data_IF_464936975764
#
_entry.id   IF_464936975764
#
_cell.length_a   1.000
_cell.length_b   1.000
_cell.length_c   1.000
_cell.angle_alpha   90.00
_cell.angle_beta   90.00
_cell.angle_gamma   90.00
#
_symmetry.space_group_name_H-M   'P 1'
#
loop_
_entity.id
_entity.type
_entity.pdbx_description
1 polymer ?
#
# COMPACT_ATOMS: atom_id res chain seq x y z
N UNK A 1 -9.02 -8.67 -3.10
CA UNK A 1 -8.87 -7.24 -1.82
C UNK A 1 -8.65 -8.27 -0.59
N UNK A 2 -7.17 -8.43 0.38
CA UNK A 2 -7.35 -9.50 1.64
C UNK A 2 -6.42 -8.75 2.69
N UNK A 3 -7.28 -8.72 3.69
CA UNK A 3 -6.48 -8.17 5.10
C UNK A 3 -6.57 -8.98 6.19
N UNK A 4 -5.49 -8.69 6.46
CA UNK A 4 -5.17 -9.70 7.61
C UNK A 4 -4.33 -9.02 9.18
N UNK A 5 -5.21 -8.98 10.11
CA UNK A 5 -4.75 -8.35 11.56
C UNK A 5 -3.75 -8.43 12.41
N UNK A 6 -2.64 -8.67 12.42
CA UNK A 6 -1.64 -9.09 13.92
C UNK A 6 -0.54 -8.31 14.34
N UNK A 7 -1.04 -7.85 15.83
CA UNK A 7 -0.30 -7.77 16.68
C UNK A 7 0.14 -5.49 16.33
N UNK A 8 -0.67 -4.95 16.10
CA UNK A 8 -0.71 -3.79 15.82
C UNK A 8 -0.22 -3.46 14.23
N UNK A 9 -0.08 -4.83 13.60
CA UNK A 9 0.37 -4.53 12.16
C UNK A 9 -0.41 -5.11 11.19
N UNK A 10 -1.28 -4.26 10.38
CA UNK A 10 -2.36 -4.94 9.07
C UNK A 10 -1.70 -4.64 7.88
N UNK A 11 -1.69 -6.31 7.00
CA UNK A 11 -1.46 -6.32 5.89
C UNK A 11 -2.40 -6.54 5.05
N UNK A 12 -2.16 -5.78 4.00
CA UNK A 12 -3.31 -5.79 3.12
C UNK A 12 -2.58 -5.96 1.66
N UNK A 13 -3.30 -7.20 1.61
CA UNK A 13 -2.75 -7.82 -0.22
C UNK A 13 -3.61 -7.08 -1.54
N UNK A 14 -2.78 -7.00 -2.40
CA UNK A 14 -4.13 -6.55 -3.12
C UNK A 14 -3.05 -7.33 -4.93
N UNK A 15 -4.68 -7.54 -5.19
CA UNK A 15 -4.47 -8.41 -6.10
C UNK A 15 -5.51 -8.22 -7.49
N UNK A 16 -4.67 -8.22 -8.81
CA UNK A 16 -5.34 -8.05 -10.44
C UNK A 16 -5.08 -6.61 -10.55
N UNK A 17 -5.76 -5.17 -10.60
CA UNK A 17 -5.59 -4.16 -11.15
C UNK A 17 -5.95 -2.94 -9.63
N UNK A 18 -5.30 -2.29 -9.59
CA UNK A 18 -5.61 -1.37 -9.01
C UNK A 18 -5.33 0.04 -9.56
N UNK A 19 -6.99 0.72 -10.03
CA UNK A 19 -7.09 1.85 -10.61
C UNK A 19 -8.15 2.48 -10.50
N UNK A 20 -8.75 3.06 -11.37
CA UNK A 20 -9.95 4.06 -10.62
C UNK A 20 -11.25 3.13 -10.15
N UNK A 21 -11.45 2.12 -10.86
CA UNK A 21 -12.52 1.46 -9.91
C UNK A 21 -12.50 0.38 -9.36
N UNK A 22 -11.24 0.32 -9.09
CA UNK A 22 -10.97 -0.36 -7.49
C UNK A 22 -10.53 0.42 -6.59
N UNK A 23 -9.73 1.80 -6.92
CA UNK A 23 -9.20 3.06 -5.32
C UNK A 23 -10.16 3.16 -4.57
N UNK A 24 -11.71 3.13 -4.80
CA UNK A 24 -12.79 2.90 -3.75
C UNK A 24 -12.68 2.10 -3.06
N UNK A 25 -12.46 0.96 -3.14
CA UNK A 25 -12.21 -0.47 -2.33
C UNK A 25 -10.93 -0.81 -1.52
N UNK A 26 -10.55 0.08 -2.27
CA UNK A 26 -8.66 0.43 -1.40
C UNK A 26 -9.05 1.58 -0.15
N UNK A 27 -9.64 2.76 -0.55
CA UNK A 27 -9.61 3.47 0.53
C UNK A 27 -10.89 3.05 1.50
N UNK A 28 -11.80 2.45 1.79
CA UNK A 28 -12.73 1.86 2.20
C UNK A 28 -11.24 0.69 3.46
N UNK A 29 -10.94 -0.69 3.14
CA UNK A 29 -10.37 -1.11 3.45
C UNK A 29 -8.79 -0.23 4.14
N UNK A 30 -8.40 0.82 4.00
CA UNK A 30 -7.43 1.65 4.43
C UNK A 30 -8.28 2.36 5.47
N UNK A 31 -9.00 2.60 5.64
CA UNK A 31 -10.29 3.56 6.81
C UNK A 31 -10.04 2.65 7.79
N UNK A 32 -10.89 1.24 7.47
CA UNK A 32 -11.19 0.23 8.29
C UNK A 32 -9.82 0.22 9.33
N UNK A 33 -8.90 -0.32 8.27
CA UNK A 33 -7.55 -0.28 9.15
C UNK A 33 -7.09 0.50 9.99
N UNK A 34 -7.07 1.47 9.83
CA UNK A 34 -6.44 2.60 10.20
C UNK A 34 -7.34 3.00 11.24
N UNK A 35 -8.76 2.81 11.72
CA UNK A 35 -9.78 2.78 12.51
C UNK A 35 -9.12 2.20 13.62
N UNK A 36 -8.65 0.96 13.74
CA UNK A 36 -7.96 -0.25 15.03
C UNK A 36 -6.86 0.40 15.48
N UNK A 37 -5.83 1.52 14.85
CA UNK A 37 -4.81 2.06 14.90
C UNK A 37 -3.74 1.52 15.25
N UNK A 38 -3.38 0.84 14.32
CA UNK A 38 -2.24 -0.03 13.86
C UNK A 38 -0.76 0.98 13.84
N UNK A 39 0.35 0.25 14.16
CA UNK A 39 1.34 1.70 13.98
C UNK A 39 2.27 0.83 12.45
N UNK A 40 1.80 -0.10 12.04
CA UNK A 40 2.21 -0.49 10.48
C UNK A 40 1.16 -0.84 10.05
N UNK A 41 1.14 -0.39 8.83
CA UNK A 41 0.41 -1.06 7.42
C UNK A 41 1.03 -1.35 6.83
N UNK A 42 1.00 -2.49 5.57
CA UNK A 42 1.68 -2.90 4.90
C UNK A 42 0.62 -3.57 3.75
N UNK A 43 1.18 -2.56 2.63
CA UNK A 43 0.49 -2.80 1.34
C UNK A 43 1.23 -3.44 0.68
N UNK A 44 0.64 -4.57 0.31
CA UNK A 44 1.31 -5.69 -0.85
C UNK A 44 0.52 -6.43 -2.16
N UNK A 45 1.87 -5.27 -2.86
CA UNK A 45 1.76 -5.31 -4.32
C UNK A 45 2.34 -6.44 -4.99
N UNK A 46 2.39 -6.83 -4.45
CA UNK A 46 3.29 -8.45 -5.32
C UNK A 46 2.27 -9.49 -6.03
N UNK A 47 0.85 -9.35 -5.78
CA UNK A 47 -0.32 -9.72 -6.94
C UNK A 47 -0.63 -8.83 -7.58
N UNK A 48 -0.38 -7.46 -7.93
CA UNK A 48 -0.97 -6.61 -8.42
C UNK A 48 -0.53 -6.64 -9.51
N UNK A 49 -1.18 -6.67 -10.74
CA UNK A 49 -0.65 -6.66 -12.03
C UNK A 49 -0.78 -5.68 -13.70
N UNK A 50 -1.48 -4.63 -12.56
CA UNK A 50 -1.84 -2.74 -13.32
C UNK A 50 -2.01 -2.22 -11.96
N UNK A 51 -1.35 -0.59 -12.13
CA UNK A 51 -1.46 0.27 -11.61
C UNK A 51 -1.74 1.56 -12.25
N UNK A 52 -2.71 2.36 -11.99
CA UNK A 52 -2.89 3.49 -12.85
C UNK A 52 -2.80 4.50 -11.80
N UNK A 53 -2.64 5.98 -12.24
CA UNK A 53 -2.14 7.18 -11.59
C UNK A 53 -3.43 7.38 -10.27
N UNK A 54 -4.41 6.55 -10.78
CA UNK A 54 -5.74 6.75 -9.44
C UNK A 54 -5.01 5.89 -8.40
N UNK A 55 -4.70 4.92 -8.62
CA UNK A 55 -4.00 3.82 -7.75
C UNK A 55 -3.01 4.33 -7.10
N UNK A 56 -2.38 4.68 -7.55
CA UNK A 56 -1.30 5.37 -7.70
C UNK A 56 -1.35 6.22 -6.41
N UNK A 57 -1.84 7.27 -6.53
CA UNK A 57 -2.27 8.48 -5.73
C UNK A 57 -2.80 7.71 -4.42
N UNK A 58 -4.16 7.00 -4.44
CA UNK A 58 -4.45 6.25 -3.20
C UNK A 58 -3.52 5.66 -2.48
N UNK A 59 -2.36 4.82 -2.74
CA UNK A 59 -0.88 4.66 -1.53
C UNK A 59 -0.26 5.51 -1.39
N UNK A 60 -0.12 6.60 -2.48
CA UNK A 60 0.78 8.28 -1.65
C UNK A 60 -0.32 8.61 -0.59
N UNK A 61 -1.06 8.78 -0.74
CA UNK A 61 -2.56 9.29 0.33
C UNK A 61 -2.32 8.80 1.28
N UNK A 62 -2.04 7.48 1.56
CA UNK A 62 -1.98 6.14 2.21
C UNK A 62 -0.76 7.08 3.61
N UNK A 63 0.58 6.76 2.74
CA UNK A 63 1.48 7.23 3.06
C UNK A 63 1.73 8.51 4.10
N UNK A 64 1.15 9.45 3.33
CA UNK A 64 1.07 11.10 4.20
C UNK A 64 -0.12 10.83 5.31
N UNK A 65 -1.10 10.30 5.28
CA UNK A 65 -1.43 9.94 6.37
C UNK A 65 -1.22 9.75 7.62
N UNK A 66 -0.79 8.53 7.21
CA UNK A 66 0.28 7.90 8.37
C UNK A 66 1.21 8.81 8.84
N UNK A 67 2.06 8.98 8.13
CA UNK A 67 2.83 10.46 8.95
C UNK A 67 2.68 11.54 9.38
N UNK A 68 1.46 11.78 9.31
CA UNK A 68 0.60 12.86 10.02
C UNK A 68 -0.06 11.94 11.63
N UNK A 69 -0.05 10.90 11.33
CA UNK A 69 -0.64 10.04 12.61
C UNK A 69 -0.10 9.44 13.43
N UNK A 70 1.56 9.53 12.86
CA UNK A 70 2.70 8.54 13.37
C UNK A 70 2.72 7.19 13.04
N UNK A 71 1.97 6.81 12.09
CA UNK A 71 1.99 5.64 11.57
C UNK A 71 3.23 5.16 10.53
N UNK A 72 3.36 4.06 10.21
CA UNK A 72 4.46 3.32 9.03
C UNK A 72 3.60 3.11 7.65
N UNK A 73 3.80 3.36 7.19
CA UNK A 73 3.16 2.52 5.62
C UNK A 73 4.21 1.91 5.01
N UNK A 74 4.10 0.34 4.72
CA UNK A 74 5.06 0.03 3.98
C UNK A 74 4.56 -1.01 2.74
N UNK A 75 5.31 -0.10 1.40
CA UNK A 75 4.61 -1.40 0.42
C UNK A 75 5.78 -2.36 -0.14
N UNK A 76 5.15 -3.63 -0.08
CA UNK A 76 5.78 -4.33 -0.68
C UNK A 76 5.58 -4.40 -2.36
N UNK A 77 6.45 -4.59 -3.14
CA UNK A 77 7.42 -4.26 -4.35
C UNK A 77 6.39 -4.94 -4.83
N UNK A 78 6.24 -4.36 -6.43
CA UNK A 78 5.22 -4.96 -7.26
C UNK A 78 6.13 -5.35 -8.32
N UNK A 79 5.22 -6.72 -9.09
CA UNK A 79 6.05 -7.07 -10.54
C UNK A 79 7.05 -5.82 -11.40
N UNK A 80 7.54 -6.39 -12.16
CA UNK A 80 8.37 -5.14 -13.15
C UNK A 80 7.50 -4.27 -13.72
N UNK A 81 5.97 -4.36 -14.42
CA UNK A 81 5.23 -3.00 -14.96
C UNK A 81 4.54 -2.10 -13.57
N UNK A 82 4.09 -3.04 -12.65
CA UNK A 82 3.62 -2.09 -11.39
C UNK A 82 4.75 -1.30 -10.65
N UNK A 83 5.88 -2.05 -10.73
CA UNK A 83 6.89 -0.99 -10.18
C UNK A 83 7.24 -0.04 -11.05
N UNK A 84 7.36 0.00 -12.47
CA UNK A 84 7.71 0.90 -13.73
C UNK A 84 7.18 1.82 -12.73
N UNK A 85 6.09 2.27 -12.69
CA UNK A 85 5.06 3.24 -12.06
C UNK A 85 5.94 4.12 -11.09
N UNK A 86 6.29 3.52 -10.09
CA UNK A 86 7.28 4.02 -8.98
C UNK A 86 8.50 4.78 -9.01
N UNK A 87 9.33 3.71 -10.56
CA UNK A 87 10.50 4.38 -10.54
C UNK A 87 10.45 5.77 -11.46
N UNK A 88 9.39 5.52 -12.51
CA UNK A 88 8.98 6.72 -13.32
C UNK A 88 8.94 8.18 -12.62
N UNK A 89 7.99 7.77 -11.59
CA UNK A 89 7.51 9.17 -10.73
C UNK A 89 8.19 9.62 -9.59
N UNK A 90 9.74 8.64 -9.54
CA UNK A 90 10.67 8.59 -8.78
C UNK A 90 9.82 8.46 -7.06
N UNK A 91 8.55 7.95 -6.77
CA UNK A 91 7.41 7.53 -5.64
C UNK A 91 8.78 6.41 -5.09
N UNK A 92 10.12 6.27 -5.22
CA UNK A 92 10.70 5.18 -4.73
C UNK A 92 11.11 5.53 -3.42
N UNK A 93 11.90 6.88 -3.83
CA UNK A 93 12.78 7.60 -2.65
C UNK A 93 12.06 8.49 -1.66
N UNK A 94 10.63 8.06 -1.95
CA UNK A 94 9.62 8.89 -0.86
C UNK A 94 8.50 7.73 0.09
N UNK A 95 8.72 6.89 -0.81
CA UNK A 95 7.39 5.80 0.06
C UNK A 95 8.96 4.67 0.46
N UNK A 96 8.73 3.86 1.85
CA UNK A 96 9.36 2.89 2.14
C UNK A 96 8.73 1.75 1.57
N UNK A 97 9.54 1.36 0.43
CA UNK A 97 9.79 -0.04 -0.25
C UNK A 97 10.46 -1.21 0.41
N UNK A 98 9.69 -2.29 0.13
CA UNK A 98 10.34 -3.80 0.57
C UNK A 98 10.34 -4.53 -0.47
N UNK A 99 10.90 -5.64 -0.50
CA UNK A 99 10.69 -7.10 -1.47
C UNK A 99 10.13 -8.11 -0.91
N UNK A 100 9.82 -7.81 0.20
CA UNK A 100 9.07 -9.20 0.88
C UNK A 100 8.70 -8.88 2.53
N UNK A 101 7.32 -8.92 2.47
CA UNK A 101 6.56 -8.52 3.34
C UNK A 101 7.21 -9.27 5.04
N UNK A 102 7.72 -10.25 5.03
CA UNK A 102 8.52 -10.86 6.14
C UNK A 102 9.81 -9.58 6.58
N UNK A 103 10.33 -9.03 6.21
CA UNK A 103 11.31 -7.92 6.58
C UNK A 103 11.09 -7.17 7.79
N UNK A 104 9.31 -7.00 7.53
CA UNK A 104 8.66 -5.65 8.29
C UNK A 104 8.03 -6.70 9.47
N UNK A 105 8.64 -5.88 10.78
CA UNK A 105 8.19 -6.35 12.36
C UNK A 105 7.70 -5.39 12.96
#
# INVERSE_FOLDING_TARGET
>A
MKSEDRDGLVHISLKGELDLSSASKLQEELRRAEADGPKIIVLDLSKLVFLDSTGLRCLVTADERAKDDGRRVVIVRGPDPVQRVFSITRLEERLEMVDDASTVS
#
